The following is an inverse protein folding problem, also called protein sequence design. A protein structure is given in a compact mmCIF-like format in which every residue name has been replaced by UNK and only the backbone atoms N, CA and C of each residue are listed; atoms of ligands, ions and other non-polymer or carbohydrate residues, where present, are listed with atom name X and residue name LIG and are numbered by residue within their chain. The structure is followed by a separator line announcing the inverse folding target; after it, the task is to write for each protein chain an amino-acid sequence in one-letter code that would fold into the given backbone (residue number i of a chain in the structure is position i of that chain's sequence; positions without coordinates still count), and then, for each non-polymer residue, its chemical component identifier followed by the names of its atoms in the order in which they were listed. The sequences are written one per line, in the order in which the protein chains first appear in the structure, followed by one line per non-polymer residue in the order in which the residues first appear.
data_IF_187619438530
#
_entry.id   IF_187619438530
#
_cell.length_a   1.000
_cell.length_b   1.000
_cell.length_c   1.000
_cell.angle_alpha   90.00
_cell.angle_beta   90.00
_cell.angle_gamma   90.00
#
_symmetry.space_group_name_H-M   'P 1'
#
loop_
_entity.id
_entity.type
_entity.pdbx_description
1 polymer ?
#
# COMPACT_ATOMS: atom_id res chain seq x y z
N UNK A 1 -1.54 -6.95 3.06
CA UNK A 1 -2.67 -8.17 3.14
C UNK A 1 -4.07 -8.08 3.92
N UNK A 2 -5.44 -8.27 3.29
CA UNK A 2 -6.16 -8.11 4.08
C UNK A 2 -6.18 -9.20 5.54
N UNK A 3 -7.47 -9.20 6.17
CA UNK A 3 -7.91 -10.27 7.34
C UNK A 3 -7.59 -11.67 6.74
N UNK A 4 -7.99 -11.83 5.36
CA UNK A 4 -7.96 -13.34 4.98
C UNK A 4 -6.26 -13.70 4.63
N UNK A 5 -5.53 -12.78 4.48
CA UNK A 5 -4.20 -12.96 4.15
C UNK A 5 -4.17 -12.45 2.45
N UNK A 6 -4.75 -12.26 2.10
CA UNK A 6 -5.12 -11.98 0.21
C UNK A 6 -4.16 -10.54 -0.11
N UNK A 7 -3.67 -10.47 -1.06
CA UNK A 7 -3.12 -9.04 -1.45
C UNK A 7 -3.74 -7.75 -1.94
N UNK A 8 -4.28 -6.80 -0.63
CA UNK A 8 -5.16 -5.59 -1.28
C UNK A 8 -4.07 -4.57 -2.51
N UNK A 9 -4.84 -4.71 -3.42
CA UNK A 9 -4.55 -3.98 -4.93
C UNK A 9 -4.43 -2.87 -4.64
N UNK A 10 -5.68 -2.15 -4.19
CA UNK A 10 -6.09 -0.89 -4.13
C UNK A 10 -6.71 -0.44 -3.05
N UNK A 11 -6.28 0.51 -2.37
CA UNK A 11 -7.09 1.05 -0.92
C UNK A 11 -6.79 2.62 -0.69
N UNK A 12 -8.21 3.50 -0.60
CA UNK A 12 -7.97 4.28 0.01
C UNK A 12 -7.82 4.95 1.64
N UNK A 13 -7.05 5.64 1.37
CA UNK A 13 -6.66 6.36 3.11
C UNK A 13 -7.75 6.20 3.80
N UNK A 14 -9.14 6.38 3.94
CA UNK A 14 -9.42 5.83 4.76
C UNK A 14 -9.64 4.17 5.02
N UNK A 15 -9.84 3.42 3.78
CA UNK A 15 -9.66 1.92 4.37
C UNK A 15 -8.07 1.94 5.04
N UNK A 16 -7.35 2.07 4.91
CA UNK A 16 -5.36 2.29 5.15
C UNK A 16 -5.53 2.58 6.98
N UNK A 17 -6.58 3.44 7.30
CA UNK A 17 -6.56 3.88 9.00
C UNK A 17 -7.79 3.10 9.17
N UNK A 18 -8.62 2.31 8.39
CA UNK A 18 -9.36 1.36 9.10
C UNK A 18 -8.79 0.16 9.44
N UNK A 19 -7.53 -0.58 8.33
CA UNK A 19 -7.00 -1.86 8.64
C UNK A 19 -6.06 -1.29 10.17
N UNK A 20 -5.48 -0.10 10.25
CA UNK A 20 -4.66 0.48 11.17
C UNK A 20 -5.56 0.02 12.58
N UNK A 21 -6.44 0.38 12.64
CA UNK A 21 -7.86 1.07 13.83
C UNK A 21 -8.47 -1.13 13.96
N UNK A 22 -8.59 -1.67 12.79
CA UNK A 22 -9.34 -2.72 13.07
C UNK A 22 -8.28 -4.01 13.49
N UNK A 23 -6.51 -3.65 13.43
CA UNK A 23 -6.04 -4.72 13.51
C UNK A 23 -5.61 -5.76 12.38
N UNK A 24 -5.84 -5.35 11.34
CA UNK A 24 -5.28 -5.77 10.12
C UNK A 24 -4.06 -5.90 9.73
N UNK A 25 -3.63 -4.45 10.14
CA UNK A 25 -2.47 -3.93 9.70
C UNK A 25 -1.72 -3.81 10.80
N UNK A 26 -0.31 -5.01 11.07
CA UNK A 26 0.21 -4.71 12.44
C UNK A 26 1.31 -4.56 11.94
N UNK A 27 2.60 -4.77 13.31
CA UNK A 27 4.01 -4.01 13.37
C UNK A 27 4.73 -3.26 12.45
N UNK A 28 5.42 -3.83 11.85
CA UNK A 28 5.86 -2.28 10.64
C UNK A 28 5.16 -2.20 9.76
N UNK A 29 4.18 -2.87 9.48
CA UNK A 29 2.84 -2.14 8.33
C UNK A 29 2.36 -0.79 8.67
N UNK A 30 1.85 -0.88 9.85
CA UNK A 30 1.76 0.48 10.42
C UNK A 30 2.57 1.49 10.26
N UNK A 31 3.75 2.22 10.16
CA UNK A 31 4.07 3.39 9.89
C UNK A 31 4.51 3.31 8.67
N UNK A 32 4.24 2.23 7.47
CA UNK A 32 4.61 2.43 6.19
C UNK A 32 3.07 2.81 5.81
N UNK A 33 2.03 2.64 6.66
CA UNK A 33 0.90 3.10 5.74
C UNK A 33 0.77 4.44 5.94
N UNK A 34 1.10 4.82 7.72
CA UNK A 34 1.01 6.07 8.21
C UNK A 34 1.89 7.37 7.18
N UNK A 35 3.40 6.68 7.00
CA UNK A 35 4.42 7.44 5.98
C UNK A 35 3.28 7.69 4.29
N UNK A 36 2.20 6.34 3.89
CA UNK A 36 1.82 6.66 2.75
C UNK A 36 0.82 7.85 2.77
N UNK A 37 0.06 7.62 3.93
CA UNK A 37 -1.34 8.45 4.27
C UNK A 37 -0.22 9.93 4.38
N UNK A 38 0.71 10.37 5.41
CA UNK A 38 1.30 11.88 5.03
C UNK A 38 1.64 12.09 3.91
N UNK A 39 2.55 11.21 2.76
CA UNK A 39 2.50 12.25 1.62
C UNK A 39 1.42 11.85 0.69
N UNK A 40 0.30 11.70 0.88
CA UNK A 40 -0.75 11.56 0.33
C UNK A 40 -1.66 13.04 0.79
N UNK A 41 -1.78 13.23 1.94
CA UNK A 41 -2.12 14.66 2.53
C UNK A 41 -1.28 15.62 2.73
N UNK A 42 -0.04 15.24 1.79
CA UNK A 42 0.82 16.80 1.34
C UNK A 42 0.78 16.56 0.18
N UNK A 43 -0.14 16.31 -0.75
CA UNK A 43 -0.22 17.02 -2.14
C UNK A 43 0.33 16.11 -2.90
N UNK A 44 0.94 14.32 -2.72
CA UNK A 44 1.20 13.10 -3.78
C UNK A 44 -0.03 13.14 -4.08
N UNK A 45 -0.45 12.49 -5.45
CA UNK A 45 -1.60 11.62 -5.73
C UNK A 45 -1.58 10.31 -5.93
N UNK A 46 -0.74 9.52 -5.54
CA UNK A 46 -0.83 7.93 -5.02
C UNK A 46 0.49 7.69 -4.69
N UNK A 47 0.61 6.68 -3.66
CA UNK A 47 2.01 6.16 -2.99
C UNK A 47 1.22 4.64 -2.91
N UNK A 48 2.65 3.71 -3.68
CA UNK A 48 2.53 2.22 -3.86
C UNK A 48 3.64 1.56 -2.63
N UNK A 49 3.20 0.36 -1.74
CA UNK A 49 3.99 -0.35 -1.00
C UNK A 49 4.27 -1.68 -2.25
N UNK A 50 5.20 -1.85 -2.66
CA UNK A 50 6.15 -3.34 -3.45
C UNK A 50 6.65 -4.09 -2.51
N UNK A 51 7.25 -5.14 -3.06
CA UNK A 51 6.96 -6.50 -2.69
C UNK A 51 9.34 -6.09 -3.13
N UNK A 52 9.88 -5.66 -2.20
CA UNK A 52 11.11 -5.52 -2.98
C UNK A 52 11.87 -6.33 -2.66
N UNK A 53 11.35 -8.01 -2.55
CA UNK A 53 12.33 -9.19 -2.91
C UNK A 53 12.12 -9.45 -4.34
N UNK A 54 11.20 -9.00 -5.19
CA UNK A 54 10.60 -9.65 -6.33
C UNK A 54 11.95 -8.89 -7.65
N UNK A 55 12.50 -9.49 -8.31
CA UNK A 55 13.04 -9.23 -9.16
C UNK A 55 12.22 -7.81 -10.00
N UNK A 56 13.21 -6.67 -10.37
CA UNK A 56 12.64 -5.50 -11.41
C UNK A 56 11.24 -5.23 -10.91
N UNK A 57 10.81 -5.33 -9.60
CA UNK A 57 9.10 -5.24 -9.21
C UNK A 57 9.19 -3.92 -9.52
N UNK A 58 10.46 -2.44 -9.58
CA UNK A 58 9.77 -1.04 -9.85
C UNK A 58 9.22 -1.17 -11.76
N UNK A 59 10.17 -1.70 -12.09
CA UNK A 59 10.07 -1.77 -13.55
C UNK A 59 8.39 -2.28 -13.85
N UNK A 60 7.73 -3.43 -13.23
CA UNK A 60 6.77 -4.08 -12.87
C UNK A 60 5.81 -3.19 -12.68
N UNK A 61 5.82 -3.19 -11.46
CA UNK A 61 4.85 -1.36 -11.23
C UNK A 61 4.46 -0.51 -12.48
N UNK A 62 5.51 0.11 -12.84
CA UNK A 62 5.37 1.27 -13.84
C UNK A 62 5.02 0.57 -15.38
N UNK A 63 5.66 -0.50 -15.51
CA UNK A 63 5.52 -1.34 -16.88
C UNK A 63 4.16 -1.70 -17.35
N UNK A 64 3.45 -2.14 -16.11
CA UNK A 64 2.38 -2.75 -16.39
C UNK A 64 0.90 -2.11 -15.88
N UNK A 65 -0.04 -2.96 -16.27
CA UNK A 65 -1.26 -1.90 -16.63
C UNK A 65 -2.16 -2.12 -15.36
N UNK A 66 -2.02 -3.30 -14.31
CA UNK A 66 -2.40 -3.19 -13.19
C UNK A 66 -1.15 -2.97 -11.67
N UNK A 67 -0.52 -2.85 -12.19
CA UNK A 67 1.00 -2.81 -11.02
C UNK A 67 1.32 -4.38 -10.88
N UNK A 68 2.03 -4.28 -9.47
CA UNK A 68 2.31 -5.89 -8.63
C UNK A 68 1.75 -5.49 -7.35
N UNK A 69 1.97 -4.14 -6.79
CA UNK A 69 1.77 -3.57 -5.23
C UNK A 69 0.36 -3.63 -4.84
N UNK A 70 0.46 -2.85 -3.67
CA UNK A 70 -0.80 -2.37 -3.33
C UNK A 70 -0.59 -0.59 -3.50
N UNK A 71 -1.33 -0.23 -4.33
CA UNK A 71 -1.62 1.32 -4.32
C UNK A 71 -2.64 2.15 -3.37
N UNK A 72 -2.16 3.03 -3.06
CA UNK A 72 -2.85 3.95 -1.99
C UNK A 72 -3.45 5.21 -2.52
N UNK A 73 -4.28 5.57 -2.90
CA UNK A 73 -4.89 7.23 -2.96
C UNK A 73 -6.11 7.73 -2.10
#
# INVERSE_FOLDING_TARGET
LDANGELVREMTIAQARQMIADGTATGGMIPKLETCIAALDHGVEAAVILDGRTPHVLLMELFTEHGVGTLIH
#
